data_IF_256866435987
#
_entry.id   IF_256866435987
#
_cell.length_a   1.000
_cell.length_b   1.000
_cell.length_c   1.000
_cell.angle_alpha   90.00
_cell.angle_beta   90.00
_cell.angle_gamma   90.00
#
_symmetry.space_group_name_H-M   'P 1'
#
loop_
_entity.id
_entity.type
_entity.pdbx_description
1 polymer ?
#
# COMPACT_ATOMS: atom_id res chain seq x y z
N UNK A 1 -2.13 -20.74 -7.82
CA UNK A 1 -1.91 -19.13 -7.32
C UNK A 1 -1.71 -18.98 -5.87
N UNK A 2 -2.40 -19.96 -4.79
CA UNK A 2 -1.97 -20.45 -3.68
C UNK A 2 -0.89 -20.23 -2.98
N UNK A 3 0.10 -21.24 -3.88
CA UNK A 3 1.90 -21.16 -3.88
C UNK A 3 2.06 -20.04 -3.88
N UNK A 4 2.14 -19.17 -4.75
CA UNK A 4 2.48 -18.33 -5.11
C UNK A 4 2.61 -17.06 -4.12
N UNK A 5 0.97 -17.09 -3.69
CA UNK A 5 0.80 -16.15 -2.92
C UNK A 5 1.72 -16.25 -1.36
N UNK A 6 1.90 -17.56 -1.04
CA UNK A 6 2.39 -18.16 -0.06
C UNK A 6 3.69 -17.69 -0.01
N UNK A 7 4.64 -18.12 -1.05
CA UNK A 7 5.89 -17.65 -1.42
C UNK A 7 5.93 -16.17 -0.86
N UNK A 8 5.58 -15.45 -1.86
CA UNK A 8 5.88 -14.13 -1.86
C UNK A 8 5.19 -13.50 -0.34
N UNK A 9 4.51 -14.05 0.06
CA UNK A 9 3.74 -13.27 2.01
C UNK A 9 4.80 -13.67 2.87
N UNK A 10 5.52 -15.01 2.99
CA UNK A 10 6.26 -15.59 3.50
C UNK A 10 7.84 -14.57 3.11
N UNK A 11 8.32 -14.46 2.31
CA UNK A 11 9.25 -13.51 1.65
C UNK A 11 9.38 -11.49 2.15
N UNK A 12 8.08 -11.17 2.42
CA UNK A 12 7.73 -10.39 2.84
C UNK A 12 7.65 -9.92 4.11
N UNK A 13 7.79 -11.27 5.33
CA UNK A 13 6.81 -11.48 6.69
C UNK A 13 7.97 -10.53 7.81
N UNK A 14 7.79 -9.90 8.52
CA UNK A 14 9.10 -8.94 8.90
C UNK A 14 10.07 -8.43 8.42
N UNK A 15 9.68 -7.66 7.25
CA UNK A 15 10.18 -7.71 6.13
C UNK A 15 9.75 -6.17 6.11
N UNK A 16 10.76 -5.12 5.62
CA UNK A 16 10.25 -3.23 4.80
C UNK A 16 9.80 -3.80 3.75
N UNK A 17 8.76 -2.96 3.29
CA UNK A 17 8.38 -2.90 1.85
C UNK A 17 8.39 -1.33 2.05
N UNK A 18 9.29 -0.45 0.61
CA UNK A 18 9.43 0.52 0.05
C UNK A 18 8.64 1.33 -0.88
N UNK A 19 7.91 1.89 -0.29
CA UNK A 19 6.45 2.48 -1.43
C UNK A 19 7.40 3.88 -2.13
N UNK A 20 7.95 3.76 -3.38
CA UNK A 20 8.34 4.39 -4.23
C UNK A 20 7.11 4.75 -4.95
N UNK A 21 7.01 6.44 -4.37
CA UNK A 21 5.64 6.90 -5.29
C UNK A 21 6.35 8.50 -5.14
N UNK A 22 6.18 9.11 -6.17
CA UNK A 22 6.00 10.70 -6.50
C UNK A 22 4.50 11.40 -6.85
N UNK A 23 4.36 12.37 -6.50
CA UNK A 23 3.36 12.98 -6.72
C UNK A 23 2.71 14.52 -7.07
N UNK A 24 2.10 15.10 -8.28
CA UNK A 24 2.20 16.27 -8.47
C UNK A 24 3.47 16.95 -8.91
N UNK A 25 4.26 18.35 -8.27
CA UNK A 25 4.99 18.25 -8.97
C UNK A 25 6.50 17.75 -8.60
N UNK A 26 6.39 17.28 -7.64
CA UNK A 26 7.76 16.18 -7.19
C UNK A 26 8.49 16.48 -8.53
N UNK A 27 10.26 16.87 -8.15
CA UNK A 27 11.40 16.27 -9.62
C UNK A 27 11.33 15.12 -9.45
N UNK A 28 10.99 14.27 -8.51
CA UNK A 28 10.76 12.63 -8.91
C UNK A 28 9.94 12.02 -9.44
N UNK A 29 9.04 12.74 -10.67
CA UNK A 29 7.64 12.00 -10.67
C UNK A 29 7.43 11.75 -11.90
N UNK A 30 8.42 10.91 -12.13
CA UNK A 30 8.59 10.22 -13.42
C UNK A 30 9.37 8.75 -13.36
N UNK A 31 9.68 8.07 -14.43
CA UNK A 31 9.68 6.27 -13.81
C UNK A 31 11.07 6.10 -13.60
N UNK A 32 12.10 6.90 -13.82
CA UNK A 32 13.71 6.58 -14.27
C UNK A 32 13.69 7.08 -12.61
N UNK A 33 13.70 7.96 -12.19
CA UNK A 33 13.80 8.36 -10.65
C UNK A 33 12.82 7.55 -9.78
N UNK A 34 11.68 7.24 -9.62
CA UNK A 34 11.24 6.00 -9.32
C UNK A 34 12.25 4.69 -8.92
N UNK A 35 12.51 4.58 -10.11
CA UNK A 35 13.37 3.30 -10.44
C UNK A 35 14.54 3.26 -9.53
N UNK A 36 14.96 4.44 -9.60
CA UNK A 36 16.57 5.08 -8.48
C UNK A 36 16.06 4.64 -6.73
N UNK A 37 15.03 5.40 -6.34
CA UNK A 37 14.49 4.91 -5.34
C UNK A 37 14.25 3.12 -4.92
N UNK A 38 13.71 2.89 -5.91
CA UNK A 38 13.66 1.10 -6.06
C UNK A 38 14.48 0.66 -5.53
N UNK A 39 15.95 0.74 -6.25
CA UNK A 39 16.99 0.47 -6.09
C UNK A 39 17.95 0.77 -5.45
N UNK A 40 17.79 2.11 -4.87
CA UNK A 40 18.27 2.08 -3.20
C UNK A 40 17.80 1.83 -2.04
N UNK A 41 16.19 1.27 -2.07
CA UNK A 41 15.81 0.92 -1.32
C UNK A 41 15.57 -0.69 -1.02
N UNK A 42 15.96 -1.40 -2.50
CA UNK A 42 16.84 -2.82 -2.56
C UNK A 42 17.84 -3.07 -1.91
N UNK A 43 18.83 -2.09 -2.29
CA UNK A 43 20.52 -1.98 -1.66
C UNK A 43 20.33 -1.50 -0.02
N UNK A 44 19.09 -0.99 0.22
CA UNK A 44 19.23 -0.76 1.78
C UNK A 44 18.83 -1.84 2.75
N UNK A 45 17.75 -2.75 1.69
CA UNK A 45 17.24 -4.31 2.75
C UNK A 45 15.93 -4.13 2.58
N UNK A 46 15.65 -3.38 1.85
CA UNK A 46 13.82 -3.69 1.74
C UNK A 46 13.42 -4.98 0.91
N UNK A 47 12.69 -5.38 1.08
CA UNK A 47 12.57 -7.31 0.55
C UNK A 47 10.84 -6.72 -0.08
N UNK A 48 10.33 -5.73 -0.60
CA UNK A 48 9.40 -5.44 -1.70
C UNK A 48 9.18 -4.22 -1.80
N UNK A 49 8.60 -4.00 -3.19
CA UNK A 49 8.97 -2.30 -3.27
C UNK A 49 6.84 -2.38 -3.72
N UNK A 50 6.58 -1.11 -3.42
CA UNK A 50 5.12 -0.70 -3.76
C UNK A 50 5.21 0.93 -5.02
N UNK A 51 4.66 0.54 -5.81
CA UNK A 51 4.90 1.92 -6.74
C UNK A 51 2.82 2.16 -7.32
N UNK A 52 3.05 3.58 -7.92
CA UNK A 52 1.74 3.93 -8.63
C UNK A 52 2.16 3.57 -10.11
N UNK A 53 1.28 3.42 -10.69
CA UNK A 53 1.18 3.74 -12.51
C UNK A 53 2.05 2.70 -12.87
N UNK A 54 1.71 2.29 -14.24
CA UNK A 54 1.90 1.68 -15.39
C UNK A 54 3.52 1.70 -15.31
N UNK A 55 4.22 2.31 -16.11
CA UNK A 55 5.43 3.02 -15.86
C UNK A 55 6.15 2.89 -15.27
N UNK A 56 5.90 3.36 -13.66
CA UNK A 56 6.64 3.14 -12.80
C UNK A 56 7.03 1.73 -12.43
N UNK A 57 6.27 1.40 -12.56
CA UNK A 57 5.75 -0.33 -12.32
C UNK A 57 6.89 -0.95 -12.98
N UNK A 58 7.14 -1.11 -14.47
CA UNK A 58 7.62 -1.87 -15.40
C UNK A 58 9.15 -1.06 -15.56
N UNK A 59 9.58 0.25 -15.36
CA UNK A 59 10.88 0.90 -15.02
C UNK A 59 11.39 0.10 -13.93
N UNK A 60 10.64 -0.31 -12.80
CA UNK A 60 11.05 -0.76 -11.32
C UNK A 60 11.59 -2.11 -11.59
N UNK A 61 10.40 -3.13 -11.95
CA UNK A 61 10.76 -4.29 -12.75
C UNK A 61 11.93 -4.45 -13.29
N UNK A 62 12.27 -3.88 -13.91
CA UNK A 62 13.41 -3.90 -14.86
C UNK A 62 14.71 -4.03 -14.25
N UNK A 63 15.20 -3.40 -12.73
CA UNK A 63 16.23 -3.43 -12.05
C UNK A 63 16.28 -3.41 -10.70
N UNK A 64 15.39 -3.88 -10.45
CA UNK A 64 15.24 -4.56 -9.10
C UNK A 64 14.51 -6.65 -9.10
N UNK A 65 14.79 -7.46 -8.26
CA UNK A 65 14.66 -8.25 -8.57
C UNK A 65 13.58 -8.77 -7.20
N UNK A 66 12.77 -7.72 -6.73
CA UNK A 66 11.72 -8.01 -5.55
C UNK A 66 10.87 -7.99 -6.12
N UNK A 67 9.70 -8.46 -5.55
CA UNK A 67 8.17 -8.29 -5.44
C UNK A 67 7.69 -6.97 -5.39
N UNK A 68 6.76 -7.04 -6.30
CA UNK A 68 6.60 -5.47 -6.37
C UNK A 68 4.80 -4.98 -5.91
N UNK A 69 4.13 -4.83 -5.01
CA UNK A 69 2.91 -4.38 -5.32
C UNK A 69 2.83 -2.87 -5.99
N UNK A 70 1.71 -3.12 -7.53
CA UNK A 70 1.30 -2.11 -7.91
C UNK A 70 -0.01 -1.74 -7.68
N UNK A 71 -0.34 -0.59 -7.93
CA UNK A 71 -1.64 0.19 -8.30
C UNK A 71 -1.89 1.51 -9.04
N UNK A 72 -2.94 2.12 -9.15
CA UNK A 72 -3.06 3.45 -10.05
C UNK A 72 -3.76 3.97 -9.12
N UNK A 73 -3.68 5.15 -9.10
CA UNK A 73 -4.66 5.93 -8.44
C UNK A 73 -5.77 7.13 -9.26
N UNK A 74 -6.51 7.18 -9.01
CA UNK A 74 -7.95 7.73 -9.93
C UNK A 74 -9.10 8.37 -9.37
N UNK A 75 -9.12 10.00 -10.13
CA UNK A 75 -10.02 10.46 -8.76
C UNK A 75 -11.08 9.99 -9.90
N UNK A 76 -12.14 10.10 -8.42
CA UNK A 76 -13.78 9.80 -8.75
C UNK A 76 -14.62 11.36 -8.76
N UNK A 77 -16.19 11.26 -8.88
CA UNK A 77 -16.66 12.31 -9.17
C UNK A 77 -16.84 12.92 -7.73
N UNK A 78 -16.66 11.71 -6.55
CA UNK A 78 -17.41 12.51 -4.88
C UNK A 78 -15.93 13.57 -4.86
N UNK A 79 -14.84 13.79 -5.97
CA UNK A 79 -13.50 14.81 -4.97
C UNK A 79 -12.45 13.58 -4.78
N UNK A 80 -12.66 12.35 -4.11
CA UNK A 80 -11.92 11.26 -3.89
C UNK A 80 -11.14 10.15 -4.17
N UNK A 81 -9.65 9.98 -4.25
CA UNK A 81 -9.08 9.27 -4.79
C UNK A 81 -9.18 7.87 -4.45
N UNK A 82 -9.68 6.65 -5.35
CA UNK A 82 -9.29 5.25 -5.12
C UNK A 82 -7.91 4.99 -5.79
N UNK A 83 -7.69 3.63 -5.09
CA UNK A 83 -6.29 2.97 -5.53
C UNK A 83 -7.26 1.62 -6.30
N UNK A 84 -6.88 1.42 -7.58
CA UNK A 84 -7.39 0.61 -8.72
C UNK A 84 -9.01 0.17 -8.55
N UNK A 85 -9.22 2.11 -9.09
CA UNK A 85 -10.96 1.79 -9.14
C UNK A 85 -11.68 1.44 -10.07
N UNK A 86 -11.34 0.67 -10.85
CA UNK A 86 -11.64 0.26 -11.59
C UNK A 86 -10.92 -0.88 -12.66
N UNK A 87 -11.74 -2.07 -13.71
CA UNK A 87 -11.19 -2.90 -14.16
C UNK A 87 -10.31 -3.17 -14.97
N UNK A 88 -10.22 -1.80 -15.82
CA UNK A 88 -9.52 -1.26 -16.41
C UNK A 88 -8.06 -1.33 -15.89
N UNK A 89 -7.72 -0.98 -14.65
CA UNK A 89 -6.51 -0.19 -13.93
C UNK A 89 -5.74 -1.95 -13.72
N UNK A 90 -7.00 -2.58 -13.28
CA UNK A 90 -6.83 -3.60 -12.94
C UNK A 90 -5.82 -4.84 -13.99
N UNK A 91 -6.68 -4.47 -15.12
CA UNK A 91 -6.51 -5.30 -16.09
C UNK A 91 -4.94 -4.90 -16.73
N UNK A 92 -4.47 -3.72 -16.54
CA UNK A 92 -3.13 -3.24 -17.17
C UNK A 92 -2.00 -3.16 -16.24
N UNK A 93 -2.02 -3.71 -14.55
CA UNK A 93 -1.08 -3.74 -13.52
C UNK A 93 -1.07 -5.27 -13.80
N UNK A 94 -1.94 -6.19 -14.14
CA UNK A 94 -1.74 -7.77 -14.37
C UNK A 94 -0.74 -7.86 -15.42
N UNK A 95 -1.10 -7.10 -16.55
CA UNK A 95 -0.40 -7.13 -17.85
C UNK A 95 0.85 -6.69 -17.86
N UNK A 96 1.45 -5.60 -16.70
CA UNK A 96 2.43 -5.27 -16.65
C UNK A 96 3.10 -6.45 -16.03
N UNK A 97 3.02 -7.56 -15.34
CA UNK A 97 3.02 -8.15 -14.41
C UNK A 97 3.77 -7.84 -13.32
N UNK A 98 2.33 -7.15 -12.53
CA UNK A 98 2.93 -7.10 -10.67
C UNK A 98 2.33 -8.15 -10.36
N UNK A 99 2.91 -8.81 -9.18
CA UNK A 99 2.80 -9.36 -8.20
C UNK A 99 1.77 -9.15 -7.21
N UNK A 100 1.82 -8.08 -6.99
CA UNK A 100 0.36 -7.76 -6.16
C UNK A 100 -0.69 -6.64 -6.35
N UNK A 101 -1.79 -7.14 -6.59
CA UNK A 101 -2.25 -5.20 -7.03
C UNK A 101 -2.88 -5.16 -6.09
N UNK A 102 -2.71 -3.90 -5.52
CA UNK A 102 -3.37 -2.91 -4.33
C UNK A 102 -4.37 -2.67 -4.81
N UNK A 103 -5.68 -2.75 -3.91
CA UNK A 103 -7.22 -2.35 -4.18
C UNK A 103 -7.91 -1.57 -3.14
N UNK A 104 -8.48 -0.31 -3.44
CA UNK A 104 -9.51 0.02 -2.61
C UNK A 104 -10.38 -0.36 -1.71
N UNK A 105 -10.23 -1.17 -0.79
CA UNK A 105 -11.42 -2.18 0.13
C UNK A 105 -12.38 -1.45 0.65
N UNK A 106 -12.56 0.05 0.77
CA UNK A 106 -13.44 0.51 1.46
C UNK A 106 -14.87 0.61 0.68
N UNK A 107 -15.68 0.75 1.39
CA UNK A 107 -16.95 0.60 0.88
C UNK A 107 -17.53 1.68 0.04
N UNK A 108 -16.92 2.54 -0.35
CA UNK A 108 -16.72 3.61 -1.39
C UNK A 108 -16.76 2.96 -2.74
N UNK A 109 -18.42 3.51 -3.69
CA UNK A 109 -18.87 2.90 -4.61
C UNK A 109 -17.71 3.03 -6.04
N UNK A 110 -16.81 2.23 -6.38
CA UNK A 110 -16.27 1.97 -8.21
C UNK A 110 -17.07 1.56 -9.02
N UNK A 111 -17.28 1.31 -10.17
CA UNK A 111 -17.88 0.44 -11.44
C UNK A 111 -19.57 0.20 -10.13
N UNK A 112 -20.05 1.05 -9.86
CA UNK A 112 -21.36 0.20 -9.07
C UNK A 112 -21.52 -0.89 -8.62
N UNK A 113 -19.96 -0.75 -7.66
CA UNK A 113 -19.57 -1.95 -6.88
C UNK A 113 -18.95 -1.30 -5.64
N UNK A 114 -19.02 -1.74 -4.18
CA UNK A 114 -18.15 -1.53 -3.32
C UNK A 114 -17.20 -1.87 -3.13
N UNK A 115 -16.28 -1.61 -2.40
CA UNK A 115 -14.46 -2.03 -2.44
C UNK A 115 -14.43 -3.60 -2.85
N UNK A 116 -15.01 -4.13 -1.68
CA UNK A 116 -15.23 -5.65 -1.29
C UNK A 116 -15.59 -6.72 -2.37
N UNK A 117 -16.93 -6.22 -3.14
CA UNK A 117 -17.54 -6.55 -4.52
C UNK A 117 -16.52 -6.41 -5.43
N UNK A 118 -15.79 -5.21 -5.64
CA UNK A 118 -15.52 -5.51 -7.32
C UNK A 118 -13.42 -6.60 -6.76
N UNK A 119 -13.45 -6.31 -5.50
CA UNK A 119 -12.58 -7.37 -5.42
C UNK A 119 -12.35 -8.84 -5.43
N UNK A 120 -13.68 -9.34 -5.01
CA UNK A 120 -14.27 -10.71 -5.35
C UNK A 120 -14.41 -10.43 -6.79
N UNK A 121 -14.84 -9.43 -7.57
CA UNK A 121 -15.14 -9.95 -9.23
C UNK A 121 -13.50 -9.82 -9.99
N UNK A 122 -12.51 -9.00 -9.28
CA UNK A 122 -11.28 -9.03 -10.44
C UNK A 122 -10.80 -10.70 -9.88
N UNK A 123 -11.01 -10.82 -8.28
CA UNK A 123 -10.19 -12.01 -8.06
C UNK A 123 -10.92 -13.21 -9.12
N UNK A 124 -12.11 -13.46 -8.91
CA UNK A 124 -12.59 -14.07 -9.75
C UNK A 124 -12.26 -14.69 -11.57
N UNK A 125 -12.25 -13.28 -12.08
CA UNK A 125 -11.64 -12.94 -13.26
C UNK A 125 -10.45 -12.80 -13.98
N UNK A 126 -9.50 -12.14 -12.75
CA UNK A 126 -8.22 -12.59 -13.88
C UNK A 126 -7.13 -13.14 -12.42
N UNK A 127 -7.60 -14.12 -11.35
CA UNK A 127 -6.73 -14.62 -10.47
C UNK A 127 -5.43 -13.87 -10.19
N UNK A 128 -5.77 -12.93 -9.72
CA UNK A 128 -4.67 -11.87 -9.33
C UNK A 128 -4.47 -12.33 -7.64
N UNK A 129 -3.38 -11.47 -7.31
CA UNK A 129 -3.34 -11.71 -6.02
C UNK A 129 -3.23 -10.66 -5.32
N UNK A 130 -4.53 -9.86 -4.63
CA UNK A 130 -4.91 -8.72 -4.19
C UNK A 130 -4.38 -7.98 -2.43
N UNK A 131 -4.07 -7.30 -2.37
CA UNK A 131 -3.77 -6.10 -0.60
C UNK A 131 -4.76 -5.43 -1.03
N UNK A 132 -5.66 -5.46 0.09
CA UNK A 132 -6.92 -4.69 0.00
C UNK A 132 -6.46 -3.67 1.07
N UNK A 133 -6.58 -2.23 0.28
CA UNK A 133 -6.06 -0.92 1.04
C UNK A 133 -7.66 -0.38 1.77
N UNK A 134 -7.44 -0.83 3.31
CA UNK A 134 -8.74 -0.20 3.84
C UNK A 134 -8.53 0.87 5.32
N UNK A 135 -9.73 1.10 5.86
CA UNK A 135 -9.52 2.33 6.78
C UNK A 135 -10.30 1.62 8.08
N UNK A 136 -11.10 0.78 7.90
CA UNK A 136 -11.92 0.07 8.94
C UNK A 136 -11.52 -1.57 9.09
N UNK A 137 -12.04 -1.59 10.75
CA UNK A 137 -12.00 -3.24 10.61
C UNK A 137 -13.26 -4.01 9.72
N UNK A 138 -14.17 -3.30 9.95
CA UNK A 138 -15.26 -3.73 8.83
C UNK A 138 -15.14 -3.95 7.74
N UNK A 139 -14.23 -3.09 6.78
CA UNK A 139 -14.03 -3.44 5.52
C UNK A 139 -13.06 -4.42 5.35
N UNK A 140 -12.06 -4.60 6.37
CA UNK A 140 -11.01 -5.85 6.38
C UNK A 140 -12.13 -6.72 6.29
N UNK A 141 -12.57 -6.92 7.06
CA UNK A 141 -13.92 -8.37 6.89
C UNK A 141 -14.52 -8.34 5.91
N UNK A 142 -15.17 -7.70 5.23
CA UNK A 142 -16.09 -7.44 4.27
C UNK A 142 -15.08 -7.85 2.77
N UNK A 143 -13.42 -7.34 3.01
CA UNK A 143 -12.53 -7.84 1.87
C UNK A 143 -11.99 -8.82 2.51
N UNK A 144 -11.66 -9.81 3.24
CA UNK A 144 -11.37 -11.07 3.14
C UNK A 144 -12.28 -12.07 3.10
N UNK A 145 -13.71 -11.63 3.31
CA UNK A 145 -14.74 -12.62 2.42
C UNK A 145 -14.98 -12.63 1.33
N UNK A 146 -14.10 -11.35 1.16
CA UNK A 146 -14.12 -11.18 -0.82
C UNK A 146 -13.09 -11.80 -1.49
N UNK A 147 -12.48 -12.48 -0.67
CA UNK A 147 -11.06 -13.01 -1.01
C UNK A 147 -9.82 -12.62 -0.94
N UNK A 148 -9.62 -11.44 -0.88
CA UNK A 148 -8.33 -10.55 -0.76
C UNK A 148 -7.59 -11.28 0.23
N UNK A 149 -6.47 -10.98 -0.44
CA UNK A 149 -5.09 -12.33 0.02
C UNK A 149 -4.32 -11.14 1.23
N UNK A 150 -4.08 -10.14 1.17
CA UNK A 150 -3.75 -9.51 2.49
C UNK A 150 -4.52 -8.32 2.86
N UNK A 151 -4.18 -7.33 3.91
CA UNK A 151 -4.89 -6.32 4.38
C UNK A 151 -3.88 -5.17 4.47
N UNK A 152 -3.98 -3.81 4.01
CA UNK A 152 -2.58 -2.97 4.40
C UNK A 152 -3.64 -1.59 4.81
N UNK A 153 -2.96 -1.16 6.12
CA UNK A 153 -3.92 0.00 6.70
C UNK A 153 -4.32 1.27 5.78
N UNK A 154 -3.71 1.40 4.58
CA UNK A 154 -3.25 2.64 3.70
C UNK A 154 -4.24 3.37 3.95
N UNK A 155 -5.24 3.22 3.91
CA UNK A 155 -6.74 4.54 3.70
C UNK A 155 -7.09 4.78 5.30
N UNK A 156 -6.57 4.45 6.22
CA UNK A 156 -6.97 5.09 7.80
C UNK A 156 -6.55 6.51 7.55
N UNK A 157 -7.47 7.51 8.13
CA UNK A 157 -7.23 8.66 8.04
C UNK A 157 -7.45 9.48 6.81
N UNK A 158 -7.52 8.64 5.38
CA UNK A 158 -7.34 9.18 4.05
C UNK A 158 -8.94 8.73 3.14
N UNK A 159 -10.16 8.70 4.15
CA UNK A 159 -11.40 8.47 3.96
C UNK A 159 -12.65 9.62 4.93
N UNK A 160 -13.31 10.29 3.74
CA UNK A 160 -14.82 10.99 4.82
C UNK A 160 -14.96 10.40 6.50
N UNK A 161 -14.64 9.13 6.68
CA UNK A 161 -15.21 7.95 7.84
C UNK A 161 -13.94 8.26 8.36
N UNK A 162 -13.02 8.30 8.09
CA UNK A 162 -11.73 7.88 8.82
C UNK A 162 -10.99 9.31 9.21
N UNK A 163 -11.03 10.53 8.73
CA UNK A 163 -10.35 11.86 8.65
C UNK A 163 -10.28 12.32 10.22
N UNK A 164 -10.44 11.67 11.14
CA UNK A 164 -10.77 12.44 12.56
C UNK A 164 -9.13 11.81 12.96
N UNK A 165 -8.85 10.66 12.21
CA UNK A 165 -7.45 9.33 12.33
C UNK A 165 -6.37 10.23 11.64
N UNK A 166 -6.72 11.39 10.76
CA UNK A 166 -4.88 11.54 10.22
C UNK A 166 -4.34 13.11 10.80
N UNK A 167 -3.74 12.01 12.06
CA UNK A 167 -3.06 12.65 12.69
C UNK A 167 -1.68 12.44 12.76
N UNK A 168 -0.74 12.89 13.24
CA UNK A 168 0.92 12.97 12.86
C UNK A 168 1.43 11.36 13.32
N UNK A 169 0.45 10.20 13.71
CA UNK A 169 1.37 9.16 13.41
C UNK A 169 0.94 8.37 12.96
N UNK A 170 1.10 6.84 13.28
CA UNK A 170 -0.05 5.77 12.39
C UNK A 170 -1.29 5.39 13.35
N UNK A 171 -1.96 5.07 12.95
CA UNK A 171 -3.38 4.15 13.25
C UNK A 171 -3.06 2.91 14.26
N UNK A 172 -2.45 2.97 14.86
CA UNK A 172 -2.20 1.83 15.97
C UNK A 172 -3.35 0.96 16.70
N UNK A 173 -4.29 1.90 16.48
CA UNK A 173 -5.82 0.97 17.25
C UNK A 173 -6.03 0.09 16.38
N UNK A 174 -6.53 0.52 14.77
CA UNK A 174 -7.08 -0.42 13.53
C UNK A 174 -5.42 -1.04 13.21
N UNK A 175 -4.46 -1.00 13.30
CA UNK A 175 -3.27 -1.49 13.54
C UNK A 175 -3.54 -3.33 14.40
N UNK A 176 -3.97 -2.73 15.85
CA UNK A 176 -3.83 -3.75 16.83
C UNK A 176 -5.06 -4.66 16.59
N UNK A 177 -6.32 -4.46 16.48
CA UNK A 177 -7.51 -4.31 16.07
C UNK A 177 -7.72 -5.90 14.94
N UNK A 178 -6.93 -5.44 13.87
CA UNK A 178 -6.30 -6.25 12.79
C UNK A 178 -5.66 -7.20 12.92
N UNK A 179 -4.74 -7.40 13.14
CA UNK A 179 -4.08 -8.61 13.94
C UNK A 179 -4.78 -9.31 15.17
N UNK A 180 -5.21 -8.84 16.08
CA UNK A 180 -6.12 -9.39 17.07
C UNK A 180 -7.35 -10.66 16.20
N UNK A 181 -8.09 -10.11 15.39
CA UNK A 181 -9.01 -10.19 14.63
C UNK A 181 -8.66 -11.15 13.51
N UNK A 182 -7.31 -11.15 13.11
CA UNK A 182 -7.37 -11.79 11.91
C UNK A 182 -6.33 -13.51 12.74
N UNK A 183 -5.72 -13.34 13.38
CA UNK A 183 -4.88 -13.73 14.26
C UNK A 183 -3.35 -14.45 13.32
N UNK A 184 -2.97 -14.07 12.84
CA UNK A 184 -2.26 -14.32 11.39
C UNK A 184 -3.01 -15.11 10.73
N UNK A 185 -3.75 -15.08 9.95
CA UNK A 185 -4.38 -16.08 9.21
C UNK A 185 -4.49 -15.25 7.70
N UNK A 186 -4.54 -13.91 7.92
CA UNK A 186 -4.06 -13.29 7.06
C UNK A 186 -3.34 -12.31 7.48
N UNK A 187 -2.41 -12.38 6.40
CA UNK A 187 -1.08 -10.81 6.35
C UNK A 187 -1.83 -9.34 6.46
N UNK A 188 -1.13 -8.96 7.47
CA UNK A 188 -1.95 -7.53 7.72
C UNK A 188 -0.81 -6.78 7.64
N UNK A 189 -0.36 -5.90 6.58
CA UNK A 189 0.32 -4.83 6.17
C UNK A 189 -0.05 -3.06 7.29
N UNK A 190 1.02 -3.01 7.32
CA UNK A 190 0.98 -1.63 8.49
C UNK A 190 1.49 -0.62 7.84
N UNK A 191 0.55 0.13 7.19
CA UNK A 191 0.91 1.29 6.02
C UNK A 191 0.34 2.68 6.48
N UNK A 192 0.92 3.77 6.22
CA UNK A 192 0.03 4.94 6.79
C UNK A 192 0.94 5.65 7.81
N UNK A 193 1.60 6.54 7.48
CA UNK A 193 2.80 7.33 8.55
C UNK A 193 3.69 6.74 9.47
N UNK A 194 4.19 5.43 8.86
CA UNK A 194 4.97 4.89 9.90
C UNK A 194 6.53 5.44 9.31
N UNK A 195 6.82 6.55 9.69
CA UNK A 195 7.98 7.82 9.27
C UNK A 195 8.89 7.50 9.92
N UNK A 196 9.81 6.88 10.65
CA UNK A 196 10.57 6.50 11.55
C UNK A 196 10.71 5.00 11.64
N UNK A 197 12.04 4.73 11.66
CA UNK A 197 12.83 3.04 11.86
C UNK A 197 11.85 2.56 13.40
N UNK A 198 11.84 3.68 14.30
CA UNK A 198 11.06 2.90 15.53
C UNK A 198 9.86 2.70 15.19
N UNK A 199 9.08 3.56 14.74
CA UNK A 199 7.43 3.32 14.89
C UNK A 199 7.21 1.91 13.89
N UNK A 200 8.19 1.75 12.54
CA UNK A 200 8.17 0.36 11.63
C UNK A 200 8.61 -0.70 12.76
N UNK A 201 9.54 -0.78 13.55
CA UNK A 201 9.94 -1.59 14.17
C UNK A 201 8.31 -2.22 15.44
N UNK A 202 8.04 -0.85 16.39
CA UNK A 202 7.26 -0.80 16.95
C UNK A 202 5.44 -1.99 16.04
N UNK A 203 5.93 -1.65 15.23
CA UNK A 203 4.24 -2.24 14.39
C UNK A 203 4.64 -3.95 14.23
N UNK A 204 6.16 -4.15 13.78
CA UNK A 204 6.03 -5.67 13.32
C UNK A 204 6.19 -6.44 14.69
N UNK A 205 6.80 -5.53 16.02
CA UNK A 205 6.38 -6.38 17.74
C UNK A 205 5.01 -6.27 17.83
N UNK A 206 4.07 -5.24 17.37
CA UNK A 206 2.12 -5.24 17.70
C UNK A 206 2.08 -6.16 16.37
N UNK A 207 2.45 -7.47 15.89
CA UNK A 207 2.09 -8.37 14.92
C UNK A 207 1.67 -8.29 13.56
N UNK A 208 2.09 -6.95 12.82
CA UNK A 208 2.08 -6.68 11.48
C UNK A 208 2.84 -7.58 11.14
N UNK A 209 2.41 -8.16 9.62
CA UNK A 209 3.09 -8.79 9.06
C UNK A 209 4.32 -8.44 7.73
N UNK A 210 4.27 -7.29 7.61
CA UNK A 210 5.10 -6.37 7.09
C UNK A 210 5.01 -4.76 7.44
N UNK A 211 5.96 -3.53 7.29
CA UNK A 211 5.73 -2.49 7.18
C UNK A 211 5.69 -1.69 5.66
N UNK A 212 4.87 -0.93 5.61
CA UNK A 212 5.25 -0.21 4.14
C UNK A 212 5.51 0.84 4.93
N UNK A 213 6.71 2.09 4.32
CA UNK A 213 7.49 3.16 4.48
C UNK A 213 7.46 3.69 3.21
N UNK A 214 6.74 5.20 2.52
CA UNK A 214 6.67 5.62 1.30
C UNK A 214 7.61 7.45 2.00
N UNK A 215 6.92 7.84 2.47
CA UNK A 215 7.10 9.60 2.87
C UNK A 215 8.42 9.56 3.51
N UNK A 216 8.99 9.42 4.57
CA UNK A 216 10.45 9.26 5.06
C UNK A 216 11.17 8.58 3.95
N UNK A 217 10.94 7.92 2.75
CA UNK A 217 12.67 7.22 2.29
C UNK A 217 12.49 8.00 1.09
N UNK A 218 11.19 8.01 0.36
CA UNK A 218 10.92 8.50 -1.04
C UNK A 218 10.24 9.53 -1.63
N UNK A 219 10.37 10.93 -0.36
CA UNK A 219 9.66 12.24 -0.42
C UNK A 219 10.81 13.15 0.35
N UNK A 220 12.28 13.40 -0.36
CA UNK A 220 12.97 14.07 0.29
C UNK A 220 12.75 15.60 0.46
N UNK A 221 11.72 16.00 -0.05
CA UNK A 221 11.09 17.50 0.34
C UNK A 221 9.99 17.49 1.05
N UNK A 222 9.30 16.38 1.94
CA UNK A 222 8.79 16.24 3.14
C UNK A 222 10.07 16.28 4.46
N UNK A 223 10.88 15.07 3.97
CA UNK A 223 11.56 15.33 5.24
C UNK A 223 12.50 16.28 5.25
N UNK A 224 12.88 17.14 4.19
CA UNK A 224 13.08 18.39 4.57
C UNK A 224 12.12 19.90 5.17
N UNK A 225 11.13 19.37 4.65
CA UNK A 225 10.40 20.14 5.34
C UNK A 225 10.12 20.16 6.82
N UNK A 226 9.91 18.58 7.62
CA UNK A 226 10.03 18.19 8.95
C UNK A 226 11.10 18.90 9.37
N UNK A 227 12.56 18.92 9.13
CA UNK A 227 13.56 19.65 9.88
C UNK A 227 13.62 20.84 9.65
N UNK A 228 13.20 21.38 8.36
CA UNK A 228 12.57 23.02 8.79
C UNK A 228 11.73 23.06 9.60
N UNK A 229 10.87 22.57 9.35
CA UNK A 229 9.67 23.33 10.80
C UNK A 229 9.78 22.68 11.99
N UNK A 230 10.74 21.86 12.47
CA UNK A 230 11.13 21.59 13.89
C UNK A 230 12.18 22.73 14.17
N UNK A 231 12.93 23.47 13.34
CA UNK A 231 13.79 23.98 13.79
C UNK A 231 13.17 25.81 13.86
N UNK A 232 12.24 25.66 13.50
CA UNK A 232 11.58 27.38 13.20
C UNK A 232 10.73 26.92 14.16
N UNK A 233 10.43 26.10 15.81
CA UNK A 233 10.18 26.01 16.59
C UNK A 233 10.71 26.11 17.93
N UNK A 234 11.93 26.82 17.72
CA UNK A 234 13.09 26.67 18.64
C UNK A 234 12.94 28.57 18.96
#
# INVERSE_FOLDING_TARGET
>A
MEDKANQLFSALKHMLVVSCQAEGDSPFNNPHDIAKFAYAAWKGGAAGIRTEGIGNLLAVKQIVPLPVIGLVKSSFSDGYVRITGSEKEVAVLMNAGCDIIAIDGTFREREKLSGPDFIHKMIQKYRVIVMADIASVSEAEACVNAGAHCLSTTLSGYTPDTHQFAGNGPDWQLLTDLVERFNGSIPVFAEGRYNTPLLAAEAIKKGAWSVVTGSAITRPQLITKWFSDALHKI
#
